data_IF_227899240622
#
_entry.id   IF_227899240622
#
_cell.length_a   1.000
_cell.length_b   1.000
_cell.length_c   1.000
_cell.angle_alpha   90.00
_cell.angle_beta   90.00
_cell.angle_gamma   90.00
#
_symmetry.space_group_name_H-M   'P 1'
#
loop_
_entity.id
_entity.type
_entity.pdbx_description
1 polymer ?
#
# COMPACT_ATOMS: atom_id res chain seq x y z
N UNK A 1 11.96 29.89 -8.93
CA UNK A 1 10.75 29.11 -8.31
C UNK A 1 9.97 29.61 -7.24
N UNK A 2 8.73 29.31 -8.17
CA UNK A 2 7.21 30.26 -7.11
C UNK A 2 7.29 29.60 -5.65
N UNK A 3 6.96 30.60 -4.79
CA UNK A 3 6.43 30.12 -3.27
C UNK A 3 5.54 28.53 -3.33
N UNK A 4 4.94 29.17 -4.10
CA UNK A 4 3.78 27.99 -4.15
C UNK A 4 3.95 26.49 -5.02
N UNK A 5 5.24 26.45 -5.57
CA UNK A 5 5.99 25.38 -6.26
C UNK A 5 6.74 24.59 -4.81
N UNK A 6 7.21 24.99 -4.08
CA UNK A 6 8.04 25.06 -3.03
C UNK A 6 7.15 24.25 -1.81
N UNK A 7 6.12 24.74 -1.45
CA UNK A 7 5.31 24.37 -0.55
C UNK A 7 4.03 23.50 -1.36
N UNK A 8 4.10 23.02 -2.41
CA UNK A 8 3.30 21.97 -2.73
C UNK A 8 4.33 20.90 -2.80
N UNK A 9 5.51 20.88 -3.22
CA UNK A 9 6.75 19.43 -3.27
C UNK A 9 6.76 19.23 -2.04
N UNK A 10 6.76 20.01 -0.60
CA UNK A 10 7.08 20.41 0.72
C UNK A 10 5.48 19.27 1.22
N UNK A 11 5.20 20.03 0.80
CA UNK A 11 3.01 18.91 1.25
C UNK A 11 3.38 17.81 0.21
N UNK A 12 3.77 17.56 -0.84
CA UNK A 12 4.16 16.32 -1.46
C UNK A 12 4.78 15.06 -0.61
N UNK A 13 6.01 16.33 -0.48
CA UNK A 13 6.90 14.95 0.14
C UNK A 13 6.95 14.74 1.69
N UNK A 14 6.06 15.46 2.40
CA UNK A 14 4.97 15.14 3.76
C UNK A 14 4.23 13.95 3.50
N UNK A 15 3.01 13.72 2.67
CA UNK A 15 2.59 12.94 2.26
C UNK A 15 2.91 11.73 2.23
N UNK A 16 4.16 11.84 1.14
CA UNK A 16 5.02 10.08 1.25
C UNK A 16 5.95 9.70 2.35
N UNK A 17 5.72 10.87 3.40
CA UNK A 17 6.04 9.80 4.99
C UNK A 17 5.23 9.51 5.40
N UNK A 18 4.17 9.88 5.28
CA UNK A 18 3.12 9.09 6.25
C UNK A 18 2.64 7.81 6.14
N UNK A 19 3.43 7.10 6.11
CA UNK A 19 3.43 5.40 6.17
C UNK A 19 3.99 4.73 7.61
N UNK A 20 2.90 3.89 8.01
CA UNK A 20 3.70 2.89 9.01
C UNK A 20 3.80 3.30 10.34
N UNK A 21 5.53 3.37 10.42
CA UNK A 21 5.90 3.96 11.98
C UNK A 21 5.86 5.17 12.00
N UNK A 22 5.77 6.09 10.35
CA UNK A 22 5.92 7.07 10.91
C UNK A 22 4.06 8.14 10.63
N UNK A 23 3.36 7.25 11.13
CA UNK A 23 2.01 8.09 11.39
C UNK A 23 1.75 8.37 12.24
N UNK A 24 1.00 9.48 12.61
CA UNK A 24 0.45 10.25 14.01
C UNK A 24 -0.37 9.21 14.71
N UNK A 25 -0.26 9.63 16.14
CA UNK A 25 -0.92 8.62 16.84
C UNK A 25 -2.24 8.50 16.38
N UNK A 26 -3.12 9.57 15.65
CA UNK A 26 -4.89 9.43 15.92
C UNK A 26 -4.63 8.80 13.97
N UNK A 27 -3.80 8.68 13.18
CA UNK A 27 -4.05 8.17 12.26
C UNK A 27 -3.44 6.17 12.32
N UNK A 28 -3.02 6.04 13.39
CA UNK A 28 -2.33 4.47 13.79
C UNK A 28 -3.21 3.85 14.42
N UNK A 29 -4.23 4.65 15.16
CA UNK A 29 -5.28 4.06 15.55
C UNK A 29 -6.41 4.24 15.27
N UNK A 30 -6.53 5.03 14.42
CA UNK A 30 -7.44 4.76 13.10
C UNK A 30 -7.49 3.58 12.27
N UNK A 31 -6.65 3.35 11.85
CA UNK A 31 -6.16 2.15 11.24
C UNK A 31 -5.98 0.56 11.97
N UNK A 32 -5.45 0.56 12.91
CA UNK A 32 -5.41 -0.10 14.22
C UNK A 32 -6.87 -0.65 14.38
N UNK A 33 -8.25 0.19 14.29
CA UNK A 33 -9.36 0.24 14.03
C UNK A 33 -10.27 -0.22 13.03
N UNK A 34 -9.27 0.29 11.62
CA UNK A 34 -9.70 -0.18 10.64
C UNK A 34 -9.74 -1.73 10.36
N UNK A 35 -8.51 -2.18 10.51
CA UNK A 35 -8.09 -3.35 10.66
C UNK A 35 -8.61 -4.46 11.54
N UNK A 36 -8.98 -4.38 12.47
CA UNK A 36 -9.58 -5.27 13.33
C UNK A 36 -10.79 -5.08 12.93
N UNK A 37 -11.64 -4.16 12.46
CA UNK A 37 -13.22 -4.56 11.80
C UNK A 37 -13.03 -5.38 10.12
N UNK A 38 -11.91 -4.94 9.58
CA UNK A 38 -11.88 -6.02 8.32
C UNK A 38 -11.62 -6.97 8.84
N UNK A 39 -10.93 -7.66 10.04
CA UNK A 39 -10.93 -8.94 10.27
C UNK A 39 -12.21 -9.55 10.61
N UNK A 40 -12.61 -8.66 11.80
CA UNK A 40 -13.90 -9.17 11.73
C UNK A 40 -15.14 -9.71 11.01
N UNK A 41 -14.82 -8.45 9.72
CA UNK A 41 -16.03 -8.50 8.59
C UNK A 41 -15.36 -10.09 7.81
N UNK A 42 -14.31 -10.47 7.63
CA UNK A 42 -14.16 -11.26 7.04
C UNK A 42 -14.40 -13.05 7.48
N UNK A 43 -14.95 -13.83 6.80
CA UNK A 43 -14.86 -15.34 7.33
C UNK A 43 -13.86 -15.82 7.76
N UNK A 44 -13.79 -16.08 8.93
CA UNK A 44 -13.22 -17.23 9.91
C UNK A 44 -12.45 -18.52 8.37
N UNK A 45 -12.00 -18.86 7.85
CA UNK A 45 -11.75 -19.77 6.74
C UNK A 45 -10.49 -19.55 7.16
N UNK A 46 -9.55 -21.01 6.94
CA UNK A 46 -8.51 -21.46 6.57
C UNK A 46 -7.38 -21.19 5.54
N UNK A 47 -8.32 -20.01 4.36
CA UNK A 47 -7.79 -19.74 3.25
C UNK A 47 -7.13 -18.15 3.14
N UNK A 48 -6.72 -18.16 2.46
CA UNK A 48 -5.73 -16.85 1.78
C UNK A 48 -6.86 -15.83 1.69
N UNK A 49 -7.31 -14.96 2.70
CA UNK A 49 -8.04 -13.88 2.51
C UNK A 49 -7.59 -12.78 1.38
N UNK A 50 -8.29 -12.12 0.77
CA UNK A 50 -8.19 -10.91 -0.71
C UNK A 50 -8.73 -10.33 -0.05
N UNK A 51 -8.24 -8.95 0.30
CA UNK A 51 -8.93 -7.57 0.03
C UNK A 51 -8.65 -6.85 -0.64
N UNK A 52 -9.39 -6.27 -1.57
CA UNK A 52 -9.65 -4.96 -2.79
C UNK A 52 -9.84 -3.81 -2.14
N UNK A 53 -9.22 -2.89 -2.55
CA UNK A 53 -9.46 -1.57 -2.07
C UNK A 53 -9.69 -0.81 -3.42
N UNK A 54 -11.03 -0.21 -3.22
CA UNK A 54 -11.23 0.43 -4.71
C UNK A 54 -11.87 2.11 -3.76
N UNK A 55 -11.76 2.72 -4.69
CA UNK A 55 -12.94 4.48 -5.00
C UNK A 55 -13.33 4.98 -6.39
N UNK A 56 -14.09 5.85 -5.84
CA UNK A 56 -14.81 6.40 -7.07
C UNK A 56 -14.07 7.52 -7.97
N UNK A 57 -13.34 7.89 -7.24
CA UNK A 57 -12.62 8.99 -8.01
C UNK A 57 -11.05 8.80 -7.64
N UNK A 58 -10.21 9.33 -8.43
CA UNK A 58 -8.61 9.66 -8.54
C UNK A 58 -8.33 10.60 -7.10
N UNK A 59 -7.41 9.83 -6.51
CA UNK A 59 -7.22 10.74 -5.10
C UNK A 59 -7.70 11.16 -3.86
N UNK A 60 -8.68 9.37 -3.90
CA UNK A 60 -9.17 9.40 -2.31
C UNK A 60 -8.34 8.32 -1.73
N UNK A 61 -7.11 8.33 -1.54
CA UNK A 61 -6.49 7.70 -0.18
C UNK A 61 -6.59 6.27 -0.68
N UNK A 62 -6.64 5.52 -1.87
CA UNK A 62 -6.73 4.03 -1.84
C UNK A 62 -5.39 3.25 -1.61
N UNK A 63 -4.39 3.97 -2.21
CA UNK A 63 -2.48 3.60 -2.24
C UNK A 63 -2.63 3.52 -0.70
N UNK A 64 -2.50 4.79 0.24
CA UNK A 64 -2.32 4.98 0.95
C UNK A 64 -3.23 4.01 2.42
N UNK A 65 -4.29 3.94 1.83
CA UNK A 65 -5.14 3.07 3.03
C UNK A 65 -5.01 1.51 2.52
N UNK A 66 -4.67 1.07 1.43
CA UNK A 66 -3.78 -0.44 1.28
C UNK A 66 -2.50 -0.57 1.88
N UNK A 67 -1.26 0.49 1.74
CA UNK A 67 -0.39 0.57 2.15
C UNK A 67 -0.73 0.28 3.98
N UNK A 68 -1.16 0.99 4.20
CA UNK A 68 -1.23 1.02 5.97
C UNK A 68 -1.84 0.00 6.46
N UNK A 69 -3.19 -0.31 6.00
CA UNK A 69 -3.46 -1.45 6.18
C UNK A 69 -2.90 -2.53 6.44
N UNK A 70 -1.88 -2.52 4.96
CA UNK A 70 -1.21 -3.99 4.85
C UNK A 70 0.09 -3.96 6.14
N UNK A 71 0.60 -2.61 6.38
CA UNK A 71 1.40 -2.70 7.23
C UNK A 71 0.89 -2.74 8.81
N UNK A 72 -0.29 -2.74 9.00
CA UNK A 72 -0.76 -2.84 10.64
C UNK A 72 -1.13 -4.82 10.49
N UNK A 73 -1.71 -5.55 9.27
CA UNK A 73 -1.71 -6.71 9.08
C UNK A 73 -0.57 -7.16 9.69
N UNK A 74 0.48 -6.76 8.78
CA UNK A 74 1.87 -7.15 9.14
C UNK A 74 2.45 -7.22 10.40
N UNK A 75 2.13 -6.10 11.16
CA UNK A 75 2.66 -5.79 12.50
C UNK A 75 1.60 -6.72 13.51
N UNK A 76 1.12 -7.18 12.94
CA UNK A 76 0.56 -8.92 13.77
C UNK A 76 0.40 -9.77 13.46
N UNK A 77 1.41 -9.70 12.67
CA UNK A 77 2.17 -11.29 12.30
C UNK A 77 1.72 -11.74 11.09
N UNK A 78 0.75 -10.96 11.01
CA UNK A 78 -0.17 -11.91 9.40
C UNK A 78 1.11 -12.02 8.07
N UNK A 79 1.05 -12.88 7.45
CA UNK A 79 1.96 -12.63 5.84
C UNK A 79 1.01 -12.28 4.76
N UNK A 80 1.51 -10.65 4.60
CA UNK A 80 0.63 -9.67 3.52
C UNK A 80 1.25 -9.82 2.38
N UNK A 81 0.72 -9.96 1.24
CA UNK A 81 1.19 -9.47 -0.20
C UNK A 81 0.01 -8.60 -0.86
N UNK A 82 1.08 -7.53 -1.06
CA UNK A 82 0.52 -6.02 -1.23
C UNK A 82 0.77 -6.09 -2.66
N UNK A 83 -0.56 -6.23 -3.63
CA UNK A 83 -0.53 -6.06 -4.87
C UNK A 83 -1.14 -4.73 -5.17
N UNK A 84 -0.33 -3.94 -6.30
CA UNK A 84 -0.48 -2.51 -6.78
C UNK A 84 -1.09 -2.99 -7.91
N UNK A 85 -2.38 -2.85 -8.21
CA UNK A 85 -3.31 -3.08 -9.03
C UNK A 85 -3.52 -2.00 -9.58
N UNK A 86 -3.19 -0.28 -9.80
CA UNK A 86 -2.78 0.62 -10.81
C UNK A 86 -1.96 0.95 -11.41
N UNK A 87 -2.02 -0.14 -12.69
CA UNK A 87 -1.00 0.27 -13.32
C UNK A 87 -0.89 1.21 -14.29
N UNK A 88 -1.52 2.52 -14.30
CA UNK A 88 -1.88 3.57 -15.28
C UNK A 88 -0.81 4.58 -14.20
N UNK A 89 -1.26 4.78 -12.81
CA UNK A 89 -0.52 5.71 -11.80
C UNK A 89 0.32 4.87 -10.78
N UNK A 90 1.05 3.81 -10.69
CA UNK A 90 1.58 3.59 -9.39
C UNK A 90 2.36 4.32 -8.51
N UNK A 91 1.89 4.04 -7.46
CA UNK A 91 2.73 5.38 -6.31
C UNK A 91 3.33 4.22 -5.24
N UNK A 92 3.08 2.91 -5.27
CA UNK A 92 3.24 2.02 -4.11
C UNK A 92 4.70 1.35 -4.12
N UNK A 93 5.21 1.19 -5.38
CA UNK A 93 6.80 1.29 -5.22
C UNK A 93 7.62 2.07 -4.93
N UNK A 94 7.25 3.40 -5.39
CA UNK A 94 7.82 4.71 -5.24
C UNK A 94 8.22 4.86 -3.48
N UNK A 95 6.83 5.33 -3.26
CA UNK A 95 6.35 5.33 -1.69
C UNK A 95 7.72 4.39 -0.46
N UNK A 96 7.75 3.39 -1.04
CA UNK A 96 8.03 2.12 -0.51
C UNK A 96 10.22 1.59 -1.32
N UNK A 97 10.29 2.96 -1.98
CA UNK A 97 11.81 2.85 -2.35
C UNK A 97 12.15 1.95 -3.47
N UNK A 98 11.04 1.30 -3.65
CA UNK A 98 11.29 -0.25 -4.51
C UNK A 98 11.53 0.13 -5.78
N UNK A 99 12.06 -1.15 -6.29
CA UNK A 99 12.23 -1.16 -8.07
C UNK A 99 10.92 -1.45 -8.47
N UNK A 100 10.21 -0.86 -9.85
CA UNK A 100 9.33 -1.17 -9.81
C UNK A 100 8.84 -2.59 -10.90
N UNK A 101 9.72 -2.82 -11.17
CA UNK A 101 10.03 -4.35 -12.25
C UNK A 101 11.19 -4.97 -11.46
N UNK A 102 10.36 -6.48 -11.73
CA UNK A 102 9.51 -7.00 -12.62
C UNK A 102 8.24 -6.71 -11.72
N UNK A 103 7.07 -6.27 -12.10
CA UNK A 103 5.80 -6.28 -11.66
C UNK A 103 4.23 -6.74 -11.96
N UNK A 104 3.35 -6.30 -11.89
CA UNK A 104 2.09 -6.73 -11.65
C UNK A 104 2.16 -7.26 -13.79
N UNK A 105 2.10 -6.05 -14.51
CA UNK A 105 1.96 -6.10 -15.53
C UNK A 105 3.10 -7.22 -16.47
N UNK A 106 4.55 -7.45 -15.71
CA UNK A 106 5.01 -8.37 -16.63
C UNK A 106 4.76 -9.75 -16.22
N UNK A 107 4.38 -10.33 -14.86
CA UNK A 107 3.34 -11.25 -14.63
C UNK A 107 2.19 -11.40 -15.44
N UNK A 108 1.56 -10.29 -16.29
CA UNK A 108 0.51 -10.80 -16.40
C UNK A 108 0.58 -11.27 -18.05
N UNK A 109 1.49 -10.10 -18.70
CA UNK A 109 2.01 -10.53 -19.91
C UNK A 109 2.67 -11.66 -20.36
N UNK A 110 2.89 -12.70 -19.63
CA UNK A 110 4.36 -13.93 -19.47
C UNK A 110 5.00 -13.70 -19.52
N UNK A 111 5.73 -12.58 -19.21
CA UNK A 111 7.27 -12.44 -19.39
C UNK A 111 7.36 -13.42 -17.96
N UNK A 112 8.08 -14.02 -18.35
CA UNK A 112 9.01 -15.28 -16.69
C UNK A 112 10.10 -14.06 -16.41
N UNK A 113 10.06 -13.34 -15.51
CA UNK A 113 10.93 -12.74 -14.91
C UNK A 113 11.47 -13.66 -13.76
N UNK A 114 13.16 -13.80 -14.26
CA UNK A 114 13.30 -15.28 -13.06
C UNK A 114 13.79 -14.41 -11.93
N UNK A 115 13.11 -15.10 -10.90
CA UNK A 115 13.76 -15.07 -9.52
C UNK A 115 13.38 -13.82 -8.93
N UNK A 116 11.76 -13.17 -9.21
CA UNK A 116 12.00 -11.71 -8.56
C UNK A 116 10.60 -11.35 -8.23
N UNK A 117 9.32 -11.62 -8.54
CA UNK A 117 7.89 -11.64 -8.38
C UNK A 117 7.75 -12.31 -6.81
N UNK A 118 8.39 -13.14 -6.04
CA UNK A 118 8.23 -13.31 -4.49
C UNK A 118 8.91 -12.14 -4.18
N UNK A 119 9.32 -11.13 -4.21
CA UNK A 119 9.64 -10.16 -3.17
C UNK A 119 8.75 -10.00 -2.00
N UNK A 120 8.54 -10.87 -1.09
CA UNK A 120 7.88 -10.91 0.11
C UNK A 120 8.34 -9.03 0.51
N UNK A 121 7.09 -8.65 0.27
CA UNK A 121 7.18 -7.33 0.77
C UNK A 121 6.90 -7.57 2.10
N UNK A 122 7.69 -7.47 2.69
CA UNK A 122 8.18 -7.14 4.19
C UNK A 122 8.04 -6.16 4.46
N UNK A 123 7.14 -4.98 5.30
CA UNK A 123 7.41 -3.60 5.80
C UNK A 123 8.33 -4.03 7.13
#
# INVERSE_FOLDING_TARGET
>A
MSERQTRRSAAKEKQDQTFGKNLSFAAAEAYKLLRTNVLFALPDEDKCRVIGVTSALQGEGKSTTSLNLSYMLAEMGHKVLLIEADMRLPTISRRLGIKTEPGLSNLLAGVKSGKGIDRKSVV
#
